data_IF_125333816130
#
_entry.id   IF_125333816130
#
_cell.length_a   1.000
_cell.length_b   1.000
_cell.length_c   1.000
_cell.angle_alpha   90.00
_cell.angle_beta   90.00
_cell.angle_gamma   90.00
#
_symmetry.space_group_name_H-M   'P 1'
#
loop_
_entity.id
_entity.type
_entity.pdbx_description
1 polymer ?
#
# COMPACT_ATOMS: atom_id res chain seq x y z
N UNK A 1 19.65 43.84 -10.76
CA UNK A 1 18.88 43.07 -10.37
C UNK A 1 19.44 41.75 -9.80
N UNK A 2 18.66 41.44 -8.32
CA UNK A 2 19.05 40.52 -7.29
C UNK A 2 18.92 38.96 -7.51
N UNK A 3 20.45 38.47 -7.57
CA UNK A 3 21.00 37.66 -7.83
C UNK A 3 19.78 36.32 -6.81
N UNK A 4 18.91 35.46 -7.37
CA UNK A 4 18.30 34.34 -6.99
C UNK A 4 19.34 33.42 -6.78
N UNK A 5 19.12 33.72 -4.95
CA UNK A 5 19.79 32.53 -4.33
C UNK A 5 18.84 30.89 -4.75
N UNK A 6 19.84 30.10 -5.07
CA UNK A 6 19.23 28.54 -4.92
C UNK A 6 19.13 27.99 -3.73
N UNK A 7 17.42 28.60 -3.16
CA UNK A 7 17.17 27.24 -2.13
C UNK A 7 17.92 26.46 -2.00
N UNK A 8 18.84 26.14 -1.12
CA UNK A 8 19.19 24.71 -0.63
C UNK A 8 17.88 23.98 -0.02
N UNK A 9 18.00 23.17 -0.97
CA UNK A 9 16.63 22.03 -0.58
C UNK A 9 17.13 21.17 0.82
N UNK A 10 16.14 21.66 1.48
CA UNK A 10 16.18 21.02 3.07
C UNK A 10 15.92 19.72 2.98
N UNK A 11 17.26 19.08 3.46
CA UNK A 11 17.11 17.73 3.51
C UNK A 11 16.01 17.21 5.00
N UNK A 12 14.96 16.25 4.56
CA UNK A 12 14.29 15.77 5.22
C UNK A 12 15.60 15.18 6.76
N UNK A 13 15.65 16.00 7.85
CA UNK A 13 16.54 16.07 8.69
C UNK A 13 17.00 14.64 9.39
N UNK A 14 15.70 13.89 9.41
CA UNK A 14 15.98 13.02 10.38
C UNK A 14 16.34 11.59 9.84
N UNK A 15 17.40 10.79 10.38
CA UNK A 15 17.67 9.79 9.19
C UNK A 15 16.82 8.40 9.09
N UNK A 16 15.32 8.41 9.73
CA UNK A 16 14.03 7.47 9.51
C UNK A 16 12.99 8.55 9.07
N UNK A 17 12.96 9.57 8.94
CA UNK A 17 12.31 10.45 7.66
C UNK A 17 11.66 9.19 6.19
N UNK A 18 10.40 9.46 6.18
CA UNK A 18 10.36 8.81 4.62
C UNK A 18 10.85 9.07 3.36
N UNK A 19 11.11 8.53 2.38
CA UNK A 19 11.73 9.05 1.24
C UNK A 19 10.70 10.06 0.48
N UNK A 20 11.73 11.46 0.53
CA UNK A 20 11.14 12.68 -0.33
C UNK A 20 10.80 12.68 -2.14
N UNK A 21 9.82 12.47 -2.32
CA UNK A 21 9.73 12.90 -3.64
C UNK A 21 10.65 13.10 -4.42
N UNK A 22 11.58 14.16 -4.41
CA UNK A 22 13.10 14.25 -5.23
C UNK A 22 14.20 12.54 -5.30
N UNK A 23 13.96 12.29 -4.05
CA UNK A 23 14.70 10.77 -3.37
C UNK A 23 14.46 9.90 -4.50
N UNK A 24 13.28 9.84 -4.43
CA UNK A 24 11.78 8.76 -5.12
C UNK A 24 12.18 8.64 -6.37
N UNK A 25 12.04 9.85 -7.19
CA UNK A 25 12.52 10.42 -8.32
C UNK A 25 14.11 9.94 -9.45
N UNK A 26 14.88 10.66 -8.07
CA UNK A 26 16.32 10.37 -8.37
C UNK A 26 16.38 8.74 -8.28
N UNK A 27 16.42 7.80 -7.84
CA UNK A 27 15.97 6.75 -7.60
C UNK A 27 15.76 5.56 -8.81
N UNK A 28 14.51 6.49 -9.09
CA UNK A 28 13.50 5.62 -10.58
C UNK A 28 14.75 5.83 -11.97
N UNK A 29 15.00 7.19 -11.80
CA UNK A 29 15.75 7.88 -12.90
C UNK A 29 17.31 6.83 -13.18
N UNK A 30 17.49 6.71 -12.18
CA UNK A 30 19.09 5.94 -12.01
C UNK A 30 19.27 4.82 -12.45
N UNK A 31 17.64 3.55 -11.64
CA UNK A 31 17.49 2.43 -12.32
C UNK A 31 17.38 2.11 -13.55
N UNK A 32 16.72 3.20 -14.34
CA UNK A 32 16.05 3.77 -15.71
C UNK A 32 17.34 3.23 -16.46
N UNK A 33 18.19 4.26 -15.92
CA UNK A 33 19.44 4.70 -16.61
C UNK A 33 20.39 3.07 -16.88
N UNK A 34 20.16 2.17 -15.78
CA UNK A 34 21.00 0.71 -15.48
C UNK A 34 20.49 -0.51 -16.35
N UNK A 35 18.58 -0.27 -15.82
CA UNK A 35 18.08 -1.19 -16.77
C UNK A 35 17.40 -1.29 -17.72
N UNK A 36 17.24 0.10 -18.13
CA UNK A 36 16.50 0.03 -19.46
C UNK A 36 14.76 0.61 -18.99
N UNK A 37 14.16 1.46 -19.92
CA UNK A 37 12.94 2.29 -20.18
C UNK A 37 12.08 1.49 -19.55
N UNK A 38 12.00 0.03 -19.71
CA UNK A 38 11.18 -0.91 -20.03
C UNK A 38 10.88 -1.62 -18.70
N UNK A 39 11.83 -1.40 -17.21
CA UNK A 39 11.66 -2.04 -15.96
C UNK A 39 10.41 -1.04 -15.47
N UNK A 40 9.62 -2.13 -14.35
CA UNK A 40 8.13 -2.18 -14.17
C UNK A 40 8.59 -1.69 -12.34
N UNK A 41 8.57 -0.65 -11.94
CA UNK A 41 8.78 -0.32 -10.28
C UNK A 41 7.44 -1.40 -9.50
N UNK A 42 7.79 -1.92 -8.56
CA UNK A 42 6.61 -2.17 -7.22
C UNK A 42 6.47 -1.30 -6.49
N UNK A 43 7.99 -1.25 -5.62
CA UNK A 43 7.97 -0.07 -4.59
C UNK A 43 9.36 -0.28 -3.85
N UNK A 44 9.56 1.22 -3.43
CA UNK A 44 10.78 2.14 -3.23
C UNK A 44 10.38 2.01 -1.60
N UNK A 45 11.56 1.26 -0.39
CA UNK A 45 11.65 1.71 1.07
C UNK A 45 12.70 2.39 0.95
N UNK A 46 12.56 3.36 2.30
CA UNK A 46 13.96 4.12 3.23
C UNK A 46 14.60 2.27 3.80
N UNK A 47 15.97 2.00 3.28
CA UNK A 47 16.57 0.82 4.04
C UNK A 47 16.95 1.87 5.38
N UNK A 48 16.27 1.50 6.74
CA UNK A 48 16.10 2.37 7.93
C UNK A 48 17.83 2.05 8.52
N UNK A 49 18.79 3.01 9.05
CA UNK A 49 20.08 3.07 9.50
C UNK A 49 20.07 2.25 10.72
N UNK A 50 21.39 1.21 11.11
CA UNK A 50 21.61 0.61 12.13
C UNK A 50 20.88 1.59 13.37
N UNK A 51 19.96 0.75 13.76
CA UNK A 51 19.71 1.37 15.38
C UNK A 51 20.66 2.23 16.25
N UNK A 52 22.11 1.69 16.69
CA UNK A 52 22.73 2.60 16.55
C UNK A 52 23.20 3.94 16.14
N UNK A 53 23.46 3.59 15.02
CA UNK A 53 23.84 5.32 14.22
C UNK A 53 22.32 6.42 14.28
N UNK A 54 21.32 5.60 14.27
CA UNK A 54 20.38 6.45 14.69
C UNK A 54 20.27 7.09 15.80
N UNK A 55 20.70 6.44 17.12
CA UNK A 55 20.95 6.87 18.61
C UNK A 55 21.62 8.17 18.89
N UNK A 56 22.99 7.02 18.14
CA UNK A 56 24.07 8.66 18.25
C UNK A 56 23.60 9.93 17.24
N UNK A 57 23.11 9.55 16.27
CA UNK A 57 22.60 10.73 15.47
C UNK A 57 21.66 11.87 16.41
N UNK A 58 20.89 10.79 17.36
CA UNK A 58 19.83 12.03 18.60
C UNK A 58 20.23 12.55 19.51
N UNK A 59 21.62 11.69 19.84
CA UNK A 59 22.23 12.47 21.30
C UNK A 59 23.19 13.10 21.18
N UNK A 60 23.62 13.62 19.26
CA UNK A 60 24.57 14.41 18.91
C UNK A 60 24.15 16.26 19.41
N UNK A 61 24.23 16.94 20.38
CA UNK A 61 23.76 18.24 20.28
C UNK A 61 23.89 19.19 19.26
N UNK A 62 24.87 18.58 18.42
CA UNK A 62 24.88 19.45 17.22
C UNK A 62 23.63 19.27 15.98
N UNK A 63 23.19 18.13 16.27
CA UNK A 63 22.64 17.22 14.89
C UNK A 63 23.24 17.33 14.11
N UNK A 64 24.40 17.24 13.92
CA UNK A 64 24.98 17.47 12.40
C UNK A 64 24.60 16.27 11.34
N UNK A 65 23.83 16.29 10.08
CA UNK A 65 24.16 15.38 9.31
C UNK A 65 25.44 15.07 9.49
N UNK A 66 25.81 13.99 9.89
CA UNK A 66 27.00 13.23 9.82
C UNK A 66 27.11 11.93 9.13
N UNK A 67 26.61 12.53 7.54
CA UNK A 67 26.42 11.68 6.52
C UNK A 67 26.02 10.29 6.58
N UNK A 68 24.97 9.86 7.57
CA UNK A 68 24.00 8.65 7.73
C UNK A 68 23.82 8.63 6.43
N UNK A 69 24.00 7.78 5.56
CA UNK A 69 24.30 6.85 4.41
C UNK A 69 22.76 7.19 3.53
N UNK A 70 21.62 7.89 3.01
CA UNK A 70 20.35 7.62 2.50
C UNK A 70 20.31 6.64 1.26
N UNK A 71 19.90 5.13 1.85
CA UNK A 71 19.47 4.36 1.28
C UNK A 71 18.60 4.08 0.93
N UNK A 72 18.21 3.83 -0.30
CA UNK A 72 16.60 3.25 -0.79
C UNK A 72 16.59 1.58 -1.12
N UNK A 73 15.87 0.60 -0.97
CA UNK A 73 15.41 -0.26 -1.60
C UNK A 73 14.24 -0.54 -3.00
N UNK A 74 14.70 -0.50 -3.65
CA UNK A 74 13.59 -0.65 -5.03
C UNK A 74 13.52 -1.54 -5.57
N UNK A 75 12.07 -2.85 -5.34
CA UNK A 75 11.68 -3.78 -6.14
C UNK A 75 11.15 -3.71 -7.57
N UNK A 76 10.96 -4.41 -8.08
CA UNK A 76 10.17 -4.35 -9.42
C UNK A 76 10.55 -5.39 -10.51
N UNK A 77 9.83 -5.30 -11.93
CA UNK A 77 10.13 -5.96 -12.73
C UNK A 77 10.84 -6.27 -13.87
N UNK A 78 12.28 -6.70 -14.43
CA UNK A 78 12.18 -5.93 -15.54
C UNK A 78 11.94 -7.45 -16.88
N UNK A 79 10.76 -6.50 -17.69
CA UNK A 79 10.35 -7.41 -18.96
C UNK A 79 11.10 -7.49 -19.51
N UNK A 80 12.27 -7.51 -20.14
CA UNK A 80 13.39 -7.73 -21.10
C UNK A 80 14.03 -9.16 -20.72
N UNK A 81 14.07 -9.12 -19.39
CA UNK A 81 14.70 -10.53 -18.84
C UNK A 81 13.98 -11.07 -18.17
N UNK A 82 12.69 -10.97 -18.17
CA UNK A 82 11.48 -11.70 -17.72
C UNK A 82 11.64 -12.12 -15.77
N UNK A 83 12.19 -10.69 -15.63
CA UNK A 83 12.89 -11.17 -13.76
C UNK A 83 12.53 -10.23 -13.05
N UNK A 84 12.01 -10.64 -11.44
CA UNK A 84 11.90 -10.01 -10.66
C UNK A 84 13.26 -9.14 -10.05
N UNK A 85 13.48 -8.05 -9.74
CA UNK A 85 14.90 -7.28 -9.44
C UNK A 85 14.91 -6.92 -7.94
N UNK A 86 15.68 -6.45 -7.25
CA UNK A 86 16.12 -5.68 -6.04
C UNK A 86 17.01 -4.75 -6.11
N UNK A 87 16.58 -3.65 -6.05
CA UNK A 87 18.11 -2.62 -6.22
C UNK A 87 18.38 -1.96 -5.33
N UNK A 88 19.54 -1.28 -4.56
CA UNK A 88 19.79 -0.75 -3.92
C UNK A 88 20.37 0.77 -4.23
N UNK A 89 20.07 1.90 -4.11
CA UNK A 89 20.45 3.10 -4.52
C UNK A 89 20.84 4.17 -2.92
N UNK A 90 21.92 4.66 -3.10
CA UNK A 90 22.34 6.08 -2.13
C UNK A 90 21.57 6.93 -2.88
N UNK A 91 20.82 7.51 -2.18
CA UNK A 91 20.31 8.89 -3.28
C UNK A 91 20.91 9.92 -2.59
N UNK A 92 21.91 10.57 -1.53
CA UNK A 92 22.82 11.25 -1.36
C UNK A 92 23.75 11.35 -2.45
N UNK A 93 24.24 10.37 -2.49
CA UNK A 93 25.72 10.01 -3.44
C UNK A 93 25.43 9.77 -5.00
N UNK A 94 23.98 9.57 -5.37
CA UNK A 94 23.44 9.58 -6.65
C UNK A 94 23.74 8.51 -7.42
N UNK A 95 24.06 6.99 -6.56
CA UNK A 95 24.35 5.77 -7.10
C UNK A 95 23.61 4.82 -6.65
N UNK A 96 24.23 4.07 -7.91
CA UNK A 96 23.37 2.49 -7.86
C UNK A 96 24.13 1.67 -7.45
N UNK A 97 24.27 0.93 -6.21
CA UNK A 97 25.04 0.55 -5.02
C UNK A 97 24.65 -0.97 -5.41
N UNK A 98 23.84 -1.80 -5.64
CA UNK A 98 23.37 -3.19 -5.77
C UNK A 98 22.10 -2.87 -6.92
N UNK A 99 22.15 -4.59 -7.88
CA UNK A 99 20.78 -4.34 -8.47
C UNK A 99 21.23 -6.21 -8.02
N UNK A 100 20.26 -6.82 -8.08
CA UNK A 100 20.38 -8.34 -7.44
C UNK A 100 18.78 -8.88 -8.61
N UNK A 101 18.92 -9.98 -9.11
CA UNK A 101 17.65 -10.34 -10.17
C UNK A 101 16.93 -11.62 -8.98
N UNK A 102 15.69 -11.95 -8.49
CA UNK A 102 15.68 -12.84 -7.37
C UNK A 102 15.28 -13.82 -8.28
N UNK A 103 15.50 -15.14 -7.94
CA UNK A 103 15.06 -16.46 -8.93
C UNK A 103 14.47 -17.06 -7.92
N UNK A 104 14.05 -17.17 -6.46
CA UNK A 104 12.79 -17.60 -5.91
C UNK A 104 12.23 -16.71 -4.93
N UNK A 105 11.15 -16.33 -5.71
CA UNK A 105 9.86 -15.50 -5.60
C UNK A 105 9.95 -14.50 -6.45
N UNK A 106 9.23 -13.84 -5.90
CA UNK A 106 8.38 -12.05 -7.32
C UNK A 106 8.30 -11.25 -6.74
N UNK A 107 8.59 -10.09 -7.77
CA UNK A 107 8.88 -8.91 -6.72
C UNK A 107 6.89 -8.64 -6.55
N UNK A 108 6.32 -7.71 -5.47
CA UNK A 108 4.68 -7.19 -5.82
C UNK A 108 4.48 -6.82 -6.31
N UNK A 109 2.59 -7.57 -6.88
CA UNK A 109 1.59 -6.89 -7.94
C UNK A 109 1.34 -5.54 -7.87
N UNK A 110 1.39 -4.69 -8.97
CA UNK A 110 1.20 -3.67 -9.26
C UNK A 110 -0.08 -3.12 -9.86
N UNK A 111 -0.64 -2.00 -10.18
CA UNK A 111 -1.73 -2.02 -10.95
C UNK A 111 -1.63 -2.20 -12.30
N UNK A 112 -0.48 -1.87 -13.15
CA UNK A 112 0.15 -2.15 -14.74
C UNK A 112 -0.57 -4.29 -14.74
N UNK A 113 0.27 -5.00 -13.61
CA UNK A 113 -0.07 -6.21 -13.49
C UNK A 113 -1.67 -6.47 -13.19
N UNK A 114 -2.34 -6.01 -12.58
CA UNK A 114 -4.11 -6.02 -12.55
C UNK A 114 -4.20 -5.46 -13.59
N UNK A 115 -4.11 -4.64 -14.52
CA UNK A 115 -4.65 -4.18 -15.72
C UNK A 115 -4.61 -5.12 -17.19
N UNK A 116 -3.05 -5.67 -16.92
CA UNK A 116 -2.72 -6.38 -17.97
C UNK A 116 -3.25 -7.93 -17.69
N UNK A 117 -3.83 -8.37 -16.53
CA UNK A 117 -4.82 -9.53 -16.69
C UNK A 117 -6.22 -9.10 -17.14
N UNK A 118 -6.46 -8.49 -16.73
CA UNK A 118 -8.04 -7.90 -17.01
C UNK A 118 -7.83 -7.82 -18.65
N UNK A 119 -6.80 -7.46 -19.25
CA UNK A 119 -6.92 -7.27 -20.84
C UNK A 119 -6.91 -8.63 -21.41
N UNK A 120 -5.93 -9.34 -20.86
CA UNK A 120 -5.61 -10.78 -21.87
C UNK A 120 -7.21 -11.59 -21.36
N UNK A 121 -7.74 -11.77 -19.83
CA UNK A 121 -9.10 -12.39 -20.01
C UNK A 121 -9.97 -11.83 -20.64
N UNK A 122 -10.27 -10.69 -21.05
CA UNK A 122 -11.15 -9.99 -21.87
C UNK A 122 -11.04 -10.55 -23.51
N UNK A 123 -9.40 -10.76 -23.74
CA UNK A 123 -9.01 -11.04 -25.14
C UNK A 123 -9.49 -12.26 -25.41
N UNK A 124 -9.50 -13.18 -24.60
CA UNK A 124 -9.33 -14.28 -24.64
C UNK A 124 -10.96 -15.14 -25.21
N UNK A 125 -10.74 -16.16 -26.46
CA UNK A 125 -11.88 -16.04 -26.94
C UNK A 125 -12.47 -17.57 -26.21
N UNK A 126 -11.56 -18.57 -25.78
CA UNK A 126 -12.21 -19.52 -24.58
C UNK A 126 -12.54 -18.72 -23.56
N UNK A 127 -12.49 -17.92 -22.54
CA UNK A 127 -12.83 -16.89 -21.35
C UNK A 127 -14.06 -16.56 -21.98
N UNK A 128 -14.05 -16.00 -23.25
CA UNK A 128 -15.13 -15.60 -23.91
C UNK A 128 -16.56 -16.50 -24.08
N UNK A 129 -16.30 -17.64 -24.44
CA UNK A 129 -17.04 -18.59 -24.54
C UNK A 129 -17.31 -19.83 -23.83
N UNK A 130 -17.10 -19.22 -22.47
CA UNK A 130 -17.03 -19.76 -20.96
C UNK A 130 -18.07 -18.63 -20.65
N UNK A 131 -17.79 -17.32 -20.34
CA UNK A 131 -18.74 -16.22 -20.43
C UNK A 131 -20.10 -16.48 -21.13
N UNK A 132 -20.46 -16.18 -22.31
CA UNK A 132 -21.17 -16.79 -23.29
C UNK A 132 -21.91 -18.09 -22.69
N UNK A 133 -21.54 -19.13 -22.47
CA UNK A 133 -22.16 -20.41 -21.72
C UNK A 133 -22.88 -20.10 -20.62
N UNK A 134 -22.89 -18.64 -19.87
CA UNK A 134 -23.21 -18.21 -18.79
C UNK A 134 -24.23 -17.26 -19.18
N UNK A 135 -24.46 -17.41 -20.18
CA UNK A 135 -25.69 -16.15 -20.82
C UNK A 135 -25.11 -14.75 -20.70
N UNK A 136 -23.41 -14.52 -20.48
CA UNK A 136 -23.07 -13.00 -20.40
C UNK A 136 -22.13 -13.35 -22.40
N UNK A 137 -22.95 -12.01 -23.20
CA UNK A 137 -22.53 -11.81 -24.34
C UNK A 137 -21.65 -10.76 -24.33
N UNK A 138 -21.95 -9.63 -23.46
CA UNK A 138 -20.97 -8.47 -23.14
C UNK A 138 -20.27 -8.41 -21.79
N UNK A 139 -19.07 -8.43 -22.67
CA UNK A 139 -18.15 -8.66 -21.62
C UNK A 139 -17.55 -7.14 -21.64
N UNK A 140 -18.02 -6.15 -21.80
CA UNK A 140 -17.41 -4.81 -21.89
C UNK A 140 -17.27 -4.24 -19.93
N UNK A 141 -18.35 -4.27 -19.87
CA UNK A 141 -18.57 -4.14 -17.88
C UNK A 141 -18.29 -5.56 -16.58
N UNK A 142 -17.92 -6.77 -17.96
CA UNK A 142 -17.63 -7.49 -16.53
C UNK A 142 -16.08 -6.89 -15.67
N UNK A 143 -16.53 -7.16 -14.58
CA UNK A 143 -15.25 -6.97 -13.27
C UNK A 143 -14.39 -8.27 -13.43
N UNK A 144 -12.97 -8.08 -13.61
CA UNK A 144 -12.13 -9.34 -13.62
C UNK A 144 -11.39 -9.14 -12.17
N UNK A 145 -11.00 -9.83 -11.16
CA UNK A 145 -10.45 -9.52 -10.56
C UNK A 145 -9.26 -10.19 -10.34
N UNK A 146 -7.83 -9.86 -10.66
CA UNK A 146 -6.77 -10.81 -10.43
C UNK A 146 -6.45 -10.72 -8.68
N UNK A 147 -6.20 -11.88 -8.61
CA UNK A 147 -5.53 -12.67 -7.61
C UNK A 147 -4.08 -12.99 -7.40
N UNK A 148 -3.36 -12.42 -6.33
CA UNK A 148 -2.04 -12.80 -6.33
C UNK A 148 -2.38 -14.56 -6.27
N UNK A 149 -1.42 -15.75 -6.33
CA UNK A 149 -1.44 -16.85 -6.28
C UNK A 149 -0.35 -17.65 -4.79
N UNK A 150 0.04 -16.76 -3.96
CA UNK A 150 0.44 -17.54 -2.65
C UNK A 150 1.45 -18.22 -3.34
N UNK A 151 2.10 -18.10 -4.17
CA UNK A 151 3.28 -19.49 -4.71
C UNK A 151 2.91 -20.74 -5.33
N UNK A 152 1.60 -20.42 -4.90
CA UNK A 152 0.82 -21.52 -6.00
C UNK A 152 0.48 -21.73 -7.22
N UNK A 153 1.36 -21.03 -8.28
CA UNK A 153 1.33 -21.37 -9.44
C UNK A 153 0.39 -22.56 -10.34
N UNK A 154 -0.31 -22.36 -11.14
CA UNK A 154 -0.76 -23.77 -12.33
C UNK A 154 0.45 -24.23 -12.87
N UNK A 155 0.59 -25.63 -13.05
CA UNK A 155 1.97 -26.45 -13.39
C UNK A 155 2.14 -25.70 -14.83
N UNK A 156 1.36 -25.17 -15.88
CA UNK A 156 1.09 -24.95 -17.26
C UNK A 156 1.59 -23.45 -17.24
N UNK A 157 2.38 -22.93 -16.03
CA UNK A 157 2.87 -21.82 -15.97
C UNK A 157 4.39 -21.87 -15.57
N UNK A 158 5.57 -21.51 -16.60
CA UNK A 158 6.80 -22.01 -16.69
C UNK A 158 7.31 -21.62 -15.28
N UNK A 159 8.58 -22.42 -14.91
CA UNK A 159 9.47 -21.64 -13.92
C UNK A 159 10.20 -20.41 -13.87
N UNK A 160 9.47 -19.87 -12.95
CA UNK A 160 10.06 -18.58 -12.68
C UNK A 160 8.87 -17.00 -13.16
N UNK A 161 8.51 -17.79 -14.31
CA UNK A 161 6.87 -16.91 -14.77
C UNK A 161 6.09 -16.09 -13.69
N UNK A 162 6.01 -15.02 -14.03
CA UNK A 162 4.36 -14.19 -13.45
C UNK A 162 3.28 -14.29 -13.26
N UNK A 163 2.70 -14.73 -12.61
CA UNK A 163 1.32 -15.46 -12.75
C UNK A 163 0.65 -14.85 -11.65
N UNK A 164 -0.79 -14.80 -11.93
CA UNK A 164 -1.85 -14.14 -11.36
C UNK A 164 -3.26 -15.71 -11.86
N UNK A 165 -4.16 -15.68 -10.61
CA UNK A 165 -5.37 -16.30 -11.05
C UNK A 165 -6.56 -14.60 -10.96
N UNK A 166 -7.40 -15.01 -11.92
CA UNK A 166 -8.06 -14.24 -12.31
C UNK A 166 -9.73 -14.61 -12.45
N UNK A 167 -10.65 -14.20 -11.15
CA UNK A 167 -11.93 -14.48 -11.04
C UNK A 167 -13.17 -13.39 -11.83
N UNK A 168 -13.96 -13.83 -11.62
CA UNK A 168 -14.66 -12.40 -12.97
C UNK A 168 -16.08 -12.81 -12.24
N UNK A 169 -16.81 -11.33 -12.43
CA UNK A 169 -17.96 -10.71 -11.66
C UNK A 169 -18.81 -9.86 -12.92
N UNK A 170 -20.07 -10.35 -13.09
CA UNK A 170 -21.06 -9.43 -13.72
C UNK A 170 -21.64 -8.23 -13.43
N UNK A 171 -21.55 -6.85 -14.40
CA UNK A 171 -21.59 -6.04 -14.22
C UNK A 171 -22.73 -5.71 -14.67
N UNK A 172 -24.09 -4.81 -14.11
CA UNK A 172 -25.14 -4.50 -14.83
C UNK A 172 -24.73 -3.04 -16.41
N UNK A 173 -23.63 -2.18 -15.19
CA UNK A 173 -22.98 -1.39 -16.27
C UNK A 173 -21.63 -0.75 -15.08
N UNK A 174 -21.06 0.44 -15.54
CA UNK A 174 -19.58 0.56 -14.85
C UNK A 174 -19.86 1.34 -13.50
N UNK A 175 -21.40 1.18 -12.89
CA UNK A 175 -21.40 2.04 -11.99
C UNK A 175 -21.92 0.82 -11.00
N UNK A 176 -22.45 -0.17 -11.69
CA UNK A 176 -23.08 -1.84 -10.17
C UNK A 176 -21.91 -2.07 -9.61
N UNK A 177 -21.99 -2.74 -8.71
CA UNK A 177 -21.15 -3.67 -7.54
C UNK A 177 -21.07 -5.10 -8.01
N UNK A 178 -19.84 -5.43 -8.55
CA UNK A 178 -19.96 -6.24 -9.32
C UNK A 178 -19.74 -8.17 -8.47
N UNK A 179 -19.56 -7.12 -6.71
CA UNK A 179 -19.52 -8.27 -5.95
C UNK A 179 -20.96 -9.18 -5.86
N UNK A 180 -21.88 -8.90 -6.11
CA UNK A 180 -23.20 -9.05 -5.79
C UNK A 180 -23.64 -9.92 -7.09
N UNK A 181 -22.75 -10.26 -8.49
CA UNK A 181 -22.83 -11.02 -9.34
C UNK A 181 -21.66 -12.14 -9.93
N UNK A 182 -20.99 -12.82 -9.12
CA UNK A 182 -20.09 -13.89 -8.69
C UNK A 182 -20.25 -14.39 -10.15
N UNK A 183 -19.50 -14.90 -10.99
CA UNK A 183 -19.12 -15.80 -12.27
C UNK A 183 -18.77 -17.26 -11.64
N UNK A 184 -19.55 -17.47 -10.91
CA UNK A 184 -19.39 -18.65 -10.27
C UNK A 184 -18.79 -20.42 -11.10
N UNK A 185 -17.51 -21.10 -10.80
CA UNK A 185 -17.08 -21.84 -11.59
C UNK A 185 -16.13 -21.80 -12.91
N UNK A 186 -15.46 -20.64 -12.76
CA UNK A 186 -14.69 -20.14 -13.66
C UNK A 186 -13.57 -19.92 -13.24
N UNK A 187 -12.36 -19.96 -13.49
CA UNK A 187 -11.11 -19.56 -13.30
C UNK A 187 -10.13 -19.65 -14.35
N UNK A 188 -9.83 -18.33 -14.57
CA UNK A 188 -8.34 -18.13 -15.20
C UNK A 188 -7.19 -18.17 -14.51
N UNK A 189 -6.07 -18.97 -15.42
CA UNK A 189 -4.63 -18.77 -14.53
C UNK A 189 -3.95 -18.15 -15.74
N UNK A 190 -3.47 -16.99 -15.44
CA UNK A 190 -3.15 -16.12 -16.47
C UNK A 190 -1.55 -15.85 -15.82
N UNK A 191 -0.84 -16.27 -17.11
CA UNK A 191 1.01 -15.97 -17.24
C UNK A 191 0.99 -14.34 -17.79
N UNK A 192 1.61 -13.48 -16.80
CA UNK A 192 1.77 -12.51 -17.32
C UNK A 192 3.37 -11.96 -18.09
N UNK A 193 4.25 -13.30 -17.73
CA UNK A 193 5.11 -13.30 -18.49
C UNK A 193 5.18 -13.35 -19.93
N UNK A 194 4.33 -14.16 -20.49
CA UNK A 194 4.36 -14.76 -21.64
C UNK A 194 2.68 -14.86 -22.41
N UNK A 195 2.22 -13.06 -21.34
CA UNK A 195 0.62 -12.35 -21.40
C UNK A 195 -0.42 -13.45 -21.79
N UNK A 196 -1.03 -14.80 -21.89
CA UNK A 196 -2.03 -15.34 -21.93
C UNK A 196 -2.63 -16.26 -21.04
N UNK A 197 -4.01 -16.55 -20.70
CA UNK A 197 -4.54 -17.49 -19.94
C UNK A 197 -3.81 -19.20 -20.49
N UNK A 198 -2.95 -19.69 -19.52
CA UNK A 198 -2.41 -21.31 -19.55
C UNK A 198 -3.19 -22.46 -19.23
N UNK A 199 -4.53 -21.91 -18.38
CA UNK A 199 -5.27 -22.67 -18.15
C UNK A 199 -6.76 -21.92 -18.02
N UNK A 200 -7.58 -22.25 -18.42
CA UNK A 200 -9.40 -22.03 -17.96
C UNK A 200 -9.53 -22.96 -17.07
N UNK A 201 -10.44 -23.03 -16.00
CA UNK A 201 -10.54 -23.83 -15.24
C UNK A 201 -11.94 -23.85 -15.18
N UNK A 202 -12.83 -25.01 -15.63
CA UNK A 202 -13.83 -24.65 -15.82
C UNK A 202 -14.92 -25.83 -15.07
N UNK A 203 -15.83 -25.44 -13.85
CA UNK A 203 -16.15 -26.88 -13.25
C UNK A 203 -17.98 -27.27 -13.52
N UNK A 204 -18.40 -25.65 -14.96
CA UNK A 204 -19.78 -25.68 -15.10
C UNK A 204 -20.35 -24.08 -14.85
N UNK A 205 -21.65 -24.62 -15.46
CA UNK A 205 -22.52 -23.14 -15.49
C UNK A 205 -23.28 -23.53 -13.74
N UNK A 206 -23.22 -21.88 -13.24
CA UNK A 206 -23.78 -22.16 -12.05
C UNK A 206 -24.65 -20.78 -12.86
N UNK A 207 -25.91 -20.38 -11.95
CA UNK A 207 -26.93 -19.53 -12.20
C UNK A 207 -26.14 -18.45 -11.42
N UNK A 208 -26.13 -17.01 -12.36
CA UNK A 208 -25.90 -16.08 -11.68
C UNK A 208 -26.67 -15.44 -10.63
N UNK A 209 -25.98 -14.59 -9.63
CA UNK A 209 -27.51 -14.18 -8.64
C UNK A 209 -27.83 -13.14 -9.39
N UNK A 210 -29.18 -13.22 -9.13
CA UNK A 210 -30.78 -11.98 -10.35
C UNK A 210 -29.95 -10.92 -9.68
N UNK A 211 -29.70 -10.46 -8.58
CA UNK A 211 -29.86 -9.23 -7.58
C UNK A 211 -28.50 -8.44 -7.74
N UNK A 212 -28.16 -7.21 -8.03
CA UNK A 212 -27.61 -5.69 -8.39
C UNK A 212 -26.95 -5.29 -6.85
N UNK A 213 -25.75 -5.30 -6.38
CA UNK A 213 -25.40 -4.83 -5.18
C UNK A 213 -25.40 -3.42 -4.90
N UNK A 214 -26.04 -2.51 -5.58
CA UNK A 214 -25.43 -1.50 -5.62
C UNK A 214 -26.30 -0.69 -3.98
N UNK A 215 -24.40 -0.17 -3.30
CA UNK A 215 -25.06 0.52 -2.18
C UNK A 215 -25.06 2.40 -2.00
N UNK A 216 -24.78 2.55 -3.36
CA UNK A 216 -24.37 4.26 -3.28
C UNK A 216 -26.13 4.88 -2.97
N UNK A 217 -26.37 5.86 -2.82
CA UNK A 217 -27.35 6.89 -2.12
C UNK A 217 -28.22 6.94 -3.20
N UNK A 218 -28.21 7.09 -4.42
CA UNK A 218 -29.44 7.09 -5.53
C UNK A 218 -29.48 5.80 -5.97
N UNK A 219 -29.03 4.82 -5.89
CA UNK A 219 -29.81 3.55 -5.98
C UNK A 219 -30.24 2.77 -4.71
N UNK A 220 -30.39 3.43 -3.65
CA UNK A 220 -31.19 3.18 -2.56
C UNK A 220 -32.98 3.44 -2.62
N UNK A 221 -34.15 2.37 -2.09
CA UNK A 221 -35.26 3.18 -2.37
C UNK A 221 -35.54 4.41 -1.23
N UNK A 222 -34.65 4.76 -0.07
CA UNK A 222 -34.95 5.17 0.63
C UNK A 222 -33.63 5.51 1.40
N UNK A 223 -33.14 6.98 1.88
CA UNK A 223 -32.31 6.95 3.20
C UNK A 223 -32.87 7.37 4.28
N UNK A 224 -32.29 6.96 5.21
CA UNK A 224 -32.87 6.90 6.99
C UNK A 224 -32.60 8.81 6.70
N UNK A 225 -33.33 9.08 7.62
CA UNK A 225 -33.07 10.73 7.84
C UNK A 225 -31.88 10.73 9.13
N UNK A 226 -31.15 12.21 8.36
CA UNK A 226 -30.06 11.99 8.80
C UNK A 226 -30.00 12.16 10.46
N UNK A 227 -29.12 11.57 11.22
CA UNK A 227 -28.90 12.15 12.93
C UNK A 227 -28.74 13.52 13.22
N UNK A 228 -29.31 13.81 14.17
CA UNK A 228 -28.66 14.72 14.76
C UNK A 228 -26.82 15.93 14.96
N UNK A 229 -26.43 16.26 14.31
CA UNK A 229 -25.30 16.48 14.76
C UNK A 229 -24.15 16.70 15.89
N UNK A 230 -23.38 15.75 15.58
CA UNK A 230 -21.77 15.72 16.58
C UNK A 230 -21.01 16.56 16.08
N UNK A 231 -20.40 17.45 17.38
CA UNK A 231 -19.04 18.50 17.00
C UNK A 231 -18.38 18.06 17.73
N UNK A 232 -16.81 17.53 17.65
CA UNK A 232 -15.86 17.60 17.90
C UNK A 232 -14.47 18.32 17.74
N UNK A 233 -14.13 19.37 19.27
CA UNK A 233 -13.65 20.61 18.26
C UNK A 233 -12.98 20.87 19.71
N UNK A 234 -11.39 21.23 19.25
CA UNK A 234 -10.60 21.86 20.36
C UNK A 234 -10.30 23.46 19.82
N UNK A 235 -11.16 24.31 20.93
CA UNK A 235 -11.04 25.25 20.30
C UNK A 235 -9.74 26.31 20.93
N UNK A 236 -8.58 25.55 21.56
CA UNK A 236 -7.10 26.30 21.56
C UNK A 236 -6.10 24.92 20.97
N UNK A 237 -6.79 24.51 19.72
CA UNK A 237 -6.16 23.50 19.44
C UNK A 237 -5.84 22.47 19.71
N UNK A 238 -4.27 21.37 19.44
CA UNK A 238 -4.52 19.64 19.90
C UNK A 238 -3.28 20.42 20.87
N UNK A 239 -3.39 18.63 21.73
CA UNK A 239 -1.84 19.22 23.00
C UNK A 239 -1.19 18.45 22.57
N UNK A 240 -0.74 17.98 21.00
CA UNK A 240 0.59 17.23 21.02
C UNK A 240 1.14 18.20 19.81
N UNK A 241 2.64 18.14 19.93
CA UNK A 241 3.13 18.91 18.48
C UNK A 241 3.42 18.45 17.52
N UNK A 242 3.88 18.57 16.46
CA UNK A 242 4.51 18.02 15.22
C UNK A 242 5.36 18.60 14.82
N UNK A 243 7.11 18.10 14.51
CA UNK A 243 7.83 18.56 13.83
C UNK A 243 8.18 17.61 12.74
N UNK A 244 7.79 17.84 11.62
CA UNK A 244 8.17 17.09 10.08
C UNK A 244 7.44 15.61 10.51
N UNK A 245 7.80 14.46 10.81
CA UNK A 245 7.21 13.20 11.79
C UNK A 245 7.67 13.03 12.93
N UNK A 246 8.42 13.52 13.81
CA UNK A 246 8.22 13.39 14.81
C UNK A 246 7.34 14.13 15.75
N UNK A 247 6.52 13.53 16.80
CA UNK A 247 5.07 14.01 17.33
C UNK A 247 5.80 13.76 19.09
N UNK A 248 5.28 14.49 19.84
CA UNK A 248 5.40 14.86 21.36
C UNK A 248 3.93 14.69 21.52
N UNK A 249 3.87 14.14 22.42
CA UNK A 249 1.91 14.27 23.15
C UNK A 249 2.26 13.41 24.06
N UNK A 250 1.85 14.25 25.55
CA UNK A 250 1.27 13.92 27.00
C UNK A 250 2.69 12.59 27.28
N UNK A 251 3.84 13.31 27.55
CA UNK A 251 4.91 12.69 27.35
C UNK A 251 5.18 11.58 27.12
N UNK A 252 4.97 11.28 25.69
CA UNK A 252 4.93 10.53 24.91
C UNK A 252 5.46 11.18 23.60
N UNK A 253 7.20 10.99 23.29
CA UNK A 253 7.76 10.99 21.66
C UNK A 253 7.85 9.52 20.91
N UNK A 254 7.47 9.71 19.81
CA UNK A 254 7.84 8.87 18.63
C UNK A 254 7.78 9.70 17.31
N UNK A 255 8.03 8.81 16.26
CA UNK A 255 8.31 9.66 14.73
C UNK A 255 7.80 8.45 14.08
N UNK A 256 6.96 9.04 12.87
CA UNK A 256 6.02 8.05 12.18
C UNK A 256 6.93 7.90 10.38
N UNK A 257 6.45 6.96 9.40
CA UNK A 257 7.05 6.94 8.53
C UNK A 257 5.82 6.05 7.77
N UNK A 258 5.44 5.57 6.45
CA UNK A 258 4.91 4.76 5.71
C UNK A 258 5.87 3.67 4.78
N UNK A 259 5.80 2.90 4.98
CA UNK A 259 6.44 1.70 4.64
C UNK A 259 5.50 0.79 3.27
N UNK A 260 6.47 0.75 2.67
CA UNK A 260 5.23 -0.08 1.14
C UNK A 260 4.60 -1.14 1.85
N UNK A 261 5.16 -2.08 2.68
CA UNK A 261 4.80 -3.05 2.57
C UNK A 261 4.40 -3.44 4.46
N UNK A 262 4.68 -2.56 5.21
CA UNK A 262 4.38 -2.05 6.47
C UNK A 262 3.49 -1.51 6.96
N UNK A 263 3.02 -0.55 5.63
CA UNK A 263 1.73 0.25 6.67
C UNK A 263 2.94 1.75 7.12
N UNK A 264 1.83 2.09 7.95
CA UNK A 264 2.62 3.21 9.08
C UNK A 264 3.43 1.88 9.92
N UNK A 265 4.55 2.83 10.16
CA UNK A 265 5.29 2.52 10.64
C UNK A 265 5.59 3.51 12.00
N UNK A 266 5.60 3.37 13.48
CA UNK A 266 5.93 4.03 14.51
C UNK A 266 7.34 3.73 14.96
N UNK A 267 8.11 4.95 14.80
CA UNK A 267 9.97 4.67 15.13
C UNK A 267 9.85 5.19 16.69
N UNK A 268 10.96 4.98 17.14
CA UNK A 268 11.53 5.85 18.23
C UNK A 268 10.45 6.17 19.84
N UNK A 269 9.53 5.50 19.90
CA UNK A 269 8.14 5.17 21.16
C UNK A 269 9.28 5.24 22.15
N UNK A 270 9.29 6.17 22.77
CA UNK A 270 9.73 6.67 24.27
C UNK A 270 8.47 7.73 25.07
N UNK A 271 8.83 7.69 26.45
CA UNK A 271 8.04 7.81 27.68
C UNK A 271 8.88 8.74 28.57
N UNK A 272 8.24 10.22 28.65
CA UNK A 272 9.21 11.17 29.42
C UNK A 272 9.06 10.75 30.75
N UNK A 273 9.95 10.19 31.86
CA UNK A 273 9.79 9.82 33.10
C UNK A 273 10.76 10.75 33.61
N UNK A 274 10.16 11.61 34.24
CA UNK A 274 11.08 12.85 35.24
C UNK A 274 11.96 13.76 33.91
N UNK A 275 13.46 13.85 34.03
CA UNK A 275 13.77 14.63 33.09
C UNK A 275 14.46 13.36 31.67
N UNK A 276 14.20 12.26 32.08
CA UNK A 276 14.64 11.69 30.84
C UNK A 276 13.47 10.92 30.33
N UNK A 277 14.07 10.67 28.81
CA UNK A 277 12.89 9.80 28.08
C UNK A 277 13.16 8.53 27.72
N UNK A 278 12.61 7.82 28.17
CA UNK A 278 12.31 6.42 28.57
C UNK A 278 12.38 5.62 26.98
N UNK A 279 13.50 4.66 26.12
CA UNK A 279 12.72 4.21 25.34
C UNK A 279 11.85 3.10 25.65
N UNK A 280 10.89 2.96 24.85
CA UNK A 280 10.08 1.76 25.13
C UNK A 280 10.40 0.49 23.56
N UNK A 281 9.88 1.66 22.16
CA UNK A 281 10.00 0.45 21.10
C UNK A 281 10.65 1.42 20.38
N UNK A 282 11.66 0.59 19.44
CA UNK A 282 12.69 0.97 18.63
C UNK A 282 11.77 1.26 17.39
N UNK A 283 11.08 0.27 16.48
CA UNK A 283 10.02 0.34 15.95
C UNK A 283 9.41 -0.75 16.02
N UNK A 284 8.05 -0.40 15.56
CA UNK A 284 6.62 -1.09 15.46
C UNK A 284 5.53 -0.96 13.99
N UNK A 285 5.31 -1.80 13.71
CA UNK A 285 4.84 -1.95 12.41
C UNK A 285 4.11 -3.00 12.53
N UNK A 286 3.13 -3.30 11.37
CA UNK A 286 2.48 -4.26 10.26
C UNK A 286 3.55 -4.80 9.82
N UNK A 287 3.97 -6.51 10.53
CA UNK A 287 5.07 -7.41 9.21
C UNK A 287 3.93 -7.53 8.26
N UNK A 288 2.77 -8.21 8.10
CA UNK A 288 1.95 -8.54 6.90
C UNK A 288 0.54 -9.00 7.41
N UNK A 289 -0.04 -9.00 6.83
CA UNK A 289 -1.59 -9.31 6.86
C UNK A 289 -2.55 -10.68 5.72
N UNK A 290 -2.62 -11.87 6.14
CA UNK A 290 -3.17 -12.47 5.05
C UNK A 290 -4.80 -12.75 5.48
N UNK A 291 -5.37 -13.07 4.46
CA UNK A 291 -6.62 -12.97 4.16
C UNK A 291 -7.42 -14.48 3.76
N UNK A 292 -6.82 -15.76 4.32
CA UNK A 292 -7.53 -17.06 4.06
C UNK A 292 -8.80 -17.34 4.18
N UNK A 293 -9.19 -18.19 2.90
CA UNK A 293 -10.33 -18.47 2.84
C UNK A 293 -10.43 -19.73 3.07
N UNK A 294 -11.75 -19.97 3.92
CA UNK A 294 -12.09 -21.42 4.83
C UNK A 294 -12.80 -22.46 3.93
N UNK A 295 -13.52 -22.09 2.66
CA UNK A 295 -14.17 -22.52 1.99
C UNK A 295 -13.59 -24.13 0.58
N UNK A 296 -13.97 -24.72 0.83
CA UNK A 296 -12.98 -26.50 0.22
C UNK A 296 -13.34 -26.02 -1.38
N UNK A 297 -14.04 -25.23 -1.98
CA UNK A 297 -15.01 -25.19 -3.30
C UNK A 297 -13.47 -25.33 -3.74
N UNK A 298 -13.29 -25.68 -5.06
CA UNK A 298 -12.86 -25.16 -6.22
C UNK A 298 -12.00 -23.48 -6.27
N UNK A 299 -13.37 -22.67 -6.35
CA UNK A 299 -13.22 -21.20 -6.42
C UNK A 299 -12.45 -20.78 -5.80
N UNK A 300 -12.69 -21.24 -4.24
CA UNK A 300 -12.23 -20.60 -3.21
C UNK A 300 -11.20 -21.12 -2.44
N UNK A 301 -10.66 -22.55 -2.44
CA UNK A 301 -9.72 -23.43 -1.18
C UNK A 301 -8.55 -22.52 -1.28
N UNK A 302 -7.90 -21.93 -2.90
CA UNK A 302 -6.69 -21.45 -3.35
C UNK A 302 -6.39 -20.26 -2.38
N UNK A 303 -7.28 -19.28 -2.10
CA UNK A 303 -7.56 -17.81 -2.05
C UNK A 303 -6.94 -17.89 -0.53
N UNK A 304 -5.60 -17.32 -1.00
CA UNK A 304 -5.27 -16.70 0.67
C UNK A 304 -4.39 -15.45 0.30
N UNK A 305 -4.50 -14.15 0.33
CA UNK A 305 -3.78 -12.77 -0.16
C UNK A 305 -3.14 -12.79 1.23
N UNK A 306 -1.83 -11.89 1.10
CA UNK A 306 -1.16 -11.32 1.80
C UNK A 306 -1.01 -9.97 1.40
N UNK A 307 -1.71 -8.98 1.98
CA UNK A 307 -2.14 -7.71 1.42
C UNK A 307 -1.21 -7.05 1.69
N UNK A 308 -0.45 -6.94 2.63
CA UNK A 308 0.77 -6.31 2.50
C UNK A 308 1.83 -6.38 1.45
N UNK A 309 2.54 -8.24 1.69
CA UNK A 309 3.51 -8.05 0.63
C UNK A 309 3.28 -8.66 -0.54
N UNK A 310 2.20 -9.10 -0.97
CA UNK A 310 1.85 -9.33 -2.24
C UNK A 310 1.25 -7.50 -2.87
N UNK A 311 0.40 -7.02 -2.40
CA UNK A 311 0.14 -5.71 -2.77
C UNK A 311 0.64 -4.69 -2.61
N UNK A 312 1.51 -4.61 -1.24
CA UNK A 312 2.45 -3.46 -1.19
C UNK A 312 1.22 -2.44 -0.64
N UNK A 313 0.79 -3.20 0.64
CA UNK A 313 -0.80 -1.98 1.32
C UNK A 313 -0.19 -0.73 1.01
N UNK A 314 0.90 -0.58 1.95
CA UNK A 314 1.28 0.78 2.12
C UNK A 314 1.74 1.79 1.23
N UNK A 315 1.72 1.49 -0.55
CA UNK A 315 1.46 2.11 -1.54
C UNK A 315 -0.15 2.58 -1.52
N UNK A 316 -0.90 1.98 -0.79
CA UNK A 316 -2.73 1.90 -1.52
C UNK A 316 -3.15 2.77 -0.61
N UNK A 317 -2.55 3.59 0.62
CA UNK A 317 -3.58 4.65 1.89
C UNK A 317 -4.30 5.44 0.50
N UNK A 318 -5.59 5.61 1.32
CA UNK A 318 -6.58 6.07 1.09
C UNK A 318 -6.25 7.75 1.19
N UNK A 319 -7.00 8.71 0.57
CA UNK A 319 -6.77 10.32 0.68
C UNK A 319 -8.10 10.73 1.64
N UNK A 320 -7.76 10.67 3.22
CA UNK A 320 -8.85 10.66 4.59
C UNK A 320 -9.11 12.05 4.40
N UNK A 321 -10.85 11.55 4.34
CA UNK A 321 -11.65 13.02 4.21
C UNK A 321 -12.11 13.39 5.54
N UNK A 322 -11.72 15.05 6.56
CA UNK A 322 -12.34 15.15 7.36
C UNK A 322 -13.68 15.38 7.42
N UNK A 323 -13.77 14.76 8.77
CA UNK A 323 -15.07 14.61 8.90
C UNK A 323 -16.23 13.60 9.07
N UNK A 324 -15.71 12.71 7.70
CA UNK A 324 -16.23 11.77 7.19
C UNK A 324 -15.03 10.34 7.53
N UNK A 325 -13.87 10.33 6.94
CA UNK A 325 -12.61 9.23 7.88
C UNK A 325 -12.35 9.37 9.33
N UNK A 326 -11.87 10.92 9.61
CA UNK A 326 -11.38 11.34 10.81
C UNK A 326 -12.04 12.36 11.29
N UNK A 327 -12.59 12.75 12.76
CA UNK A 327 -13.45 13.63 13.00
C UNK A 327 -12.75 14.26 14.18
N UNK A 328 -12.62 15.48 14.14
CA UNK A 328 -12.36 16.30 15.45
C UNK A 328 -11.21 17.27 14.43
N UNK A 329 -10.54 17.99 15.45
CA UNK A 329 -8.92 18.29 15.52
C UNK A 329 -8.13 17.31 15.09
N UNK A 330 -7.65 17.48 13.30
CA UNK A 330 -6.91 16.45 12.82
C UNK A 330 -5.78 16.93 12.68
N UNK A 331 -4.52 16.32 12.62
CA UNK A 331 -3.30 16.97 11.87
C UNK A 331 -2.83 15.57 11.03
N UNK A 332 -2.96 15.74 9.68
CA UNK A 332 -2.60 14.77 8.47
C UNK A 332 -0.78 14.88 8.12
N UNK A 333 -0.59 13.71 8.12
CA UNK A 333 0.68 13.15 7.19
C UNK A 333 0.40 12.93 5.40
N UNK A 334 0.92 13.80 4.91
CA UNK A 334 0.89 12.81 3.91
C UNK A 334 2.34 12.40 3.27
N UNK A 335 1.99 11.52 2.34
CA UNK A 335 3.42 9.99 2.41
C UNK A 335 3.90 10.09 0.34
N UNK A 336 4.94 10.07 0.15
CA UNK A 336 5.02 10.58 -1.17
C UNK A 336 5.88 8.59 -1.32
N UNK A 337 5.02 7.90 -2.55
CA UNK A 337 5.60 6.36 -2.72
C UNK A 337 5.85 6.76 -4.40
N UNK A 338 6.56 5.46 -4.84
CA UNK A 338 7.22 4.85 -6.28
C UNK A 338 5.81 4.89 -7.30
N UNK A 339 5.67 5.15 -8.02
CA UNK A 339 5.06 5.01 -9.23
C UNK A 339 5.63 3.80 -9.45
N UNK A 340 4.94 3.13 -11.12
CA UNK A 340 5.56 1.79 -11.36
C UNK A 340 6.55 2.71 -12.79
N UNK A 341 6.43 3.37 -13.18
CA UNK A 341 7.49 4.12 -13.65
C UNK A 341 8.36 4.95 -13.11
N UNK A 342 8.57 4.60 -11.75
CA UNK A 342 9.73 5.25 -10.94
C UNK A 342 9.30 6.78 -10.90
N UNK A 343 8.42 7.14 -10.85
CA UNK A 343 8.52 8.80 -10.39
C UNK A 343 8.03 8.71 -8.97
N UNK A 344 7.58 9.88 -8.17
CA UNK A 344 7.32 9.85 -7.08
C UNK A 344 5.70 10.49 -7.60
N UNK A 345 4.52 9.74 -6.67
CA UNK A 345 3.49 10.18 -6.19
C UNK A 345 2.63 10.79 -5.15
N UNK A 346 2.44 11.69 -4.84
CA UNK A 346 1.68 12.23 -3.53
C UNK A 346 0.58 11.51 -3.42
N UNK A 347 0.51 11.60 -1.90
CA UNK A 347 -0.46 11.05 -1.41
C UNK A 347 -1.20 11.93 -0.18
N UNK A 348 -1.97 12.88 -0.26
CA UNK A 348 -2.23 13.94 0.37
C UNK A 348 -3.33 12.83 1.80
N UNK A 349 -3.16 13.58 2.91
CA UNK A 349 -4.37 12.77 4.06
C UNK A 349 -3.73 11.80 4.35
N UNK A 350 -2.59 10.86 4.19
CA UNK A 350 -2.24 9.32 3.91
C UNK A 350 -2.66 8.75 5.07
N UNK A 351 -2.28 9.65 6.41
CA UNK A 351 -2.15 9.37 8.05
C UNK A 351 -3.09 10.49 8.67
N UNK A 352 -4.07 10.07 9.41
CA UNK A 352 -4.70 11.04 10.42
C UNK A 352 -4.09 10.76 11.82
N UNK A 353 -3.72 11.78 12.37
CA UNK A 353 -3.62 11.78 14.13
C UNK A 353 -4.18 12.96 14.62
N UNK A 354 -4.95 12.63 15.42
CA UNK A 354 -5.55 13.28 16.97
C UNK A 354 -5.32 12.54 18.00
N UNK A 355 -5.98 13.16 18.84
CA UNK A 355 -6.54 13.05 20.39
C UNK A 355 -7.90 13.00 20.74
N UNK A 356 -8.08 12.17 21.37
CA UNK A 356 -9.59 11.84 21.86
C UNK A 356 -9.96 11.57 23.36
N UNK A 357 -11.06 12.42 23.85
CA UNK A 357 -11.54 11.78 25.06
C UNK A 357 -11.59 10.08 25.55
N UNK A 358 -10.53 9.63 26.38
CA UNK A 358 -11.17 8.15 26.63
C UNK A 358 -11.84 7.59 28.29
N UNK A 359 -12.92 8.78 28.19
CA UNK A 359 -13.66 8.48 29.23
C UNK A 359 -12.32 8.61 30.84
N UNK A 360 -12.79 7.82 31.57
CA UNK A 360 -12.32 7.61 33.27
C UNK A 360 -10.78 7.35 33.36
N UNK A 361 -10.21 8.12 33.37
CA UNK A 361 -8.85 7.51 33.74
C UNK A 361 -8.65 6.56 35.04
N UNK A 362 -9.36 7.54 36.27
CA UNK A 362 -9.18 7.07 37.57
C UNK A 362 -10.81 7.63 38.33
N UNK A 363 -11.31 6.47 39.12
CA UNK A 363 -12.38 7.29 40.26
C UNK A 363 -11.92 6.56 41.73
N UNK A 364 -11.94 6.77 42.17
CA UNK A 364 -12.34 6.78 43.70
C UNK A 364 -13.44 7.43 44.55
N UNK A 365 -14.39 6.90 45.31
CA UNK A 365 -15.26 7.41 46.31
C UNK A 365 -15.19 6.30 47.52
N UNK A 366 -15.02 7.57 48.66
CA UNK A 366 -14.72 7.30 49.88
C UNK A 366 -15.74 7.70 50.38
N UNK A 367 -16.54 7.05 51.39
CA UNK A 367 -17.90 7.09 51.89
C UNK A 367 -17.58 7.49 53.24
N UNK A 368 -16.33 7.54 54.16
CA UNK A 368 -15.65 7.10 55.43
C UNK A 368 -15.12 8.82 55.37
N UNK A 369 -14.52 9.83 54.19
CA UNK A 369 -14.57 11.11 54.54
C UNK A 369 -16.08 12.19 53.76
#
# INVERSE_FOLDING_TARGET
MAEQATERLIPSGHPLDPPAAHEIAAAGSLLKKRLGDEVIFASLALIEPPKRQVVEFESNAQKTPSQLVRMVCVQGYDTVKQQSFVATVDVIANVVTEIRYVFEGQAPLNFPDVVRVITICKTDEGWQSAMRARGVEDVTDVQIDPWPTGGYIHPNVPEGHRAMRAISFVREDKFDNGYARPVQGLIAHVDLTDEKIVFLEDHGVVDLPPEHGRYQPEHQPSLREAPKPISITQPEGTSFKVDGYAVEWQKWQFRISMHPIHGLVLHRVGYQDGDQLRPILYRASLSDMVVPYGDPNPMHHWKHVFDASEASMGTLPNSLTLGCDCLGEIHYFDVDIMTHQGEARHIENAICMHEEDYGILWKHYDGHT
#
